data_IF_833314163094
#
_entry.id   IF_833314163094
#
_cell.length_a   1.000
_cell.length_b   1.000
_cell.length_c   1.000
_cell.angle_alpha   90.00
_cell.angle_beta   90.00
_cell.angle_gamma   90.00
#
_symmetry.space_group_name_H-M   'P 1'
#
loop_
_entity.id
_entity.type
_entity.pdbx_description
1 polymer ?
#
# COMPACT_ATOMS: atom_id res chain seq x y z
N UNK A 1 21.12 -4.33 -7.01
CA UNK A 1 21.39 -2.82 -6.63
C UNK A 1 20.89 -2.57 -5.29
N UNK A 2 21.26 -1.14 -5.04
CA UNK A 2 21.45 -0.90 -3.08
C UNK A 2 20.09 -0.34 -2.97
N UNK A 3 19.84 0.18 -4.14
CA UNK A 3 18.23 1.07 -3.89
C UNK A 3 17.02 -0.19 -3.89
N UNK A 4 16.90 -1.32 -3.57
CA UNK A 4 16.11 -2.07 -3.39
C UNK A 4 15.60 -2.06 -1.86
N UNK A 5 14.04 -2.80 -2.01
CA UNK A 5 13.61 -2.76 0.06
C UNK A 5 12.75 -4.11 -0.83
N UNK A 6 12.94 -5.18 0.48
CA UNK A 6 11.99 -6.07 0.65
C UNK A 6 11.41 -6.39 1.49
N UNK A 7 10.60 -6.47 1.90
CA UNK A 7 9.48 -6.27 3.04
C UNK A 7 7.85 -6.97 2.82
N UNK A 8 7.59 -7.25 4.07
CA UNK A 8 5.92 -8.11 4.08
C UNK A 8 5.02 -6.95 4.48
N UNK A 9 3.99 -7.40 4.08
CA UNK A 9 3.04 -5.96 4.69
C UNK A 9 1.61 -6.86 4.70
N UNK A 10 1.12 -6.94 5.84
CA UNK A 10 0.07 -7.66 6.44
C UNK A 10 -0.91 -6.91 6.91
N UNK A 11 -2.30 -7.98 6.85
CA UNK A 11 -3.47 -7.32 7.85
C UNK A 11 -4.77 -7.68 7.53
N UNK A 12 -5.52 -7.56 9.05
CA UNK A 12 -7.06 -8.02 8.80
C UNK A 12 -8.01 -8.75 7.77
N UNK A 13 -7.46 -7.29 7.04
CA UNK A 13 -8.71 -7.13 6.15
C UNK A 13 -8.57 -6.48 5.03
N UNK A 14 -7.90 -6.39 3.46
CA UNK A 14 -8.00 -5.11 2.48
C UNK A 14 -9.09 -4.75 1.70
N UNK A 15 -9.36 -3.68 1.31
CA UNK A 15 -10.44 -3.30 0.27
C UNK A 15 -9.71 -2.33 -1.32
N UNK A 16 -8.91 -3.38 -2.31
CA UNK A 16 -8.54 -2.83 -3.38
C UNK A 16 -9.74 -2.68 -4.44
N UNK A 17 -10.11 -1.65 -4.25
CA UNK A 17 -12.10 -1.23 -4.86
C UNK A 17 -11.80 -1.79 -6.50
N UNK A 18 -12.33 -2.58 -6.72
CA UNK A 18 -12.97 -2.37 -8.19
C UNK A 18 -13.51 -1.40 -8.75
N UNK A 19 -13.14 -0.03 -9.79
CA UNK A 19 -13.90 0.39 -10.28
C UNK A 19 -15.04 0.22 -10.98
N UNK A 20 -15.65 -0.47 -11.56
CA UNK A 20 -16.36 -1.58 -12.18
C UNK A 20 -17.77 -1.33 -11.45
N UNK A 21 -17.57 -1.85 -10.01
CA UNK A 21 -18.49 -2.63 -9.13
C UNK A 21 -18.79 -1.79 -7.77
N UNK A 22 -18.45 0.08 -8.32
CA UNK A 22 -18.93 1.54 -7.72
C UNK A 22 -20.50 1.05 -7.98
N UNK A 23 -21.15 1.20 -9.00
CA UNK A 23 -22.47 2.38 -9.71
C UNK A 23 -23.85 1.68 -8.84
N UNK A 24 -23.00 0.75 -7.82
CA UNK A 24 -24.80 0.54 -6.66
C UNK A 24 -24.10 0.73 -5.42
N UNK A 25 -23.27 1.55 -4.99
CA UNK A 25 -22.81 2.53 -3.85
C UNK A 25 -22.08 0.93 -2.83
N UNK A 26 -22.21 -0.09 -3.23
CA UNK A 26 -21.25 -1.19 -2.91
C UNK A 26 -19.80 -1.11 -3.80
N UNK A 27 -19.20 -2.14 -3.02
CA UNK A 27 -17.59 -1.82 -2.91
C UNK A 27 -17.05 -3.20 -3.17
N UNK A 28 -16.63 -3.84 -3.80
CA UNK A 28 -15.87 -4.98 -4.41
C UNK A 28 -14.29 -5.08 -4.18
N UNK A 29 -13.98 -5.65 -3.42
CA UNK A 29 -12.12 -5.88 -3.68
C UNK A 29 -12.16 -6.38 -5.06
N UNK A 30 -10.82 -5.82 -5.77
CA UNK A 30 -10.07 -6.91 -6.60
C UNK A 30 -9.36 -8.05 -5.53
N UNK A 31 -8.68 -8.88 -6.70
CA UNK A 31 -8.52 -10.55 -5.70
C UNK A 31 -7.09 -10.07 -5.54
N UNK A 32 -6.47 -9.11 -5.49
CA UNK A 32 -4.95 -9.14 -5.62
C UNK A 32 -4.93 -7.85 -5.32
N UNK A 33 -3.67 -6.94 -4.70
CA UNK A 33 -3.22 -5.71 -4.80
C UNK A 33 -3.19 -5.12 -6.16
N UNK A 34 -3.43 -3.77 -6.04
CA UNK A 34 -2.95 -2.92 -7.35
C UNK A 34 -1.57 -2.28 -7.33
N UNK A 35 -0.67 -2.25 -8.56
CA UNK A 35 0.68 -2.01 -8.52
C UNK A 35 0.63 -0.30 -7.59
N UNK A 36 -0.58 0.38 -7.74
CA UNK A 36 -0.74 2.08 -6.78
C UNK A 36 -0.75 1.79 -5.45
N UNK A 37 -1.62 0.74 -5.00
CA UNK A 37 -1.55 0.40 -3.90
C UNK A 37 -0.47 0.25 -2.92
N UNK A 38 0.10 -0.80 -3.76
CA UNK A 38 1.89 -1.37 -3.04
C UNK A 38 2.62 0.27 -2.86
N UNK A 39 2.40 1.04 -4.55
CA UNK A 39 3.45 1.66 -4.25
C UNK A 39 3.25 3.00 -3.30
N UNK A 40 1.71 2.87 -2.45
CA UNK A 40 1.46 4.12 -1.45
C UNK A 40 1.97 3.41 -0.16
N UNK A 41 1.63 1.78 -0.19
CA UNK A 41 2.40 1.44 0.98
C UNK A 41 3.60 1.51 1.18
N UNK A 42 4.99 1.05 0.27
CA UNK A 42 6.22 1.81 0.05
C UNK A 42 6.37 3.43 0.42
N UNK A 43 5.66 4.22 -0.03
CA UNK A 43 5.71 5.80 0.00
C UNK A 43 5.27 5.87 1.44
N UNK A 44 4.20 5.33 2.30
CA UNK A 44 4.06 5.32 3.92
C UNK A 44 4.92 4.46 4.69
N UNK A 45 5.85 3.76 4.58
CA UNK A 45 7.42 3.06 5.14
C UNK A 45 8.14 4.73 4.73
N UNK A 46 8.57 5.00 3.71
CA UNK A 46 9.29 6.17 3.47
C UNK A 46 9.31 6.97 2.13
N UNK A 47 8.72 8.44 1.88
CA UNK A 47 8.94 8.59 0.90
C UNK A 47 9.43 9.81 1.24
N UNK A 48 10.35 10.51 -0.30
CA UNK A 48 10.60 12.08 -0.45
C UNK A 48 10.23 12.59 -1.72
N UNK A 49 9.86 13.71 -2.33
CA UNK A 49 9.73 14.04 -3.81
C UNK A 49 10.80 13.80 -4.62
N UNK A 50 12.39 13.63 -4.34
CA UNK A 50 13.89 13.35 -4.52
C UNK A 50 13.31 11.64 -5.41
N UNK A 51 12.41 11.22 -4.55
CA UNK A 51 12.27 9.91 -5.61
C UNK A 51 11.44 9.26 -5.90
N UNK A 52 11.15 8.25 -6.97
CA UNK A 52 9.99 7.41 -7.37
C UNK A 52 9.49 6.57 -7.09
N UNK A 53 9.13 5.31 -6.39
CA UNK A 53 8.99 4.62 -6.12
C UNK A 53 8.48 3.18 -7.40
N UNK A 54 9.28 2.10 -7.72
CA UNK A 54 9.07 1.25 -8.63
C UNK A 54 8.87 -0.43 -7.91
N UNK A 55 7.59 -0.86 -8.37
CA UNK A 55 7.25 -2.08 -7.60
C UNK A 55 7.63 -3.20 -8.58
N UNK A 56 8.51 -4.08 -8.12
CA UNK A 56 9.04 -4.66 -9.20
C UNK A 56 8.25 -6.57 -8.99
N UNK A 57 8.47 -6.52 -7.80
CA UNK A 57 7.43 -8.26 -8.04
C UNK A 57 6.42 -7.95 -6.22
N UNK A 58 5.66 -8.99 -6.62
CA UNK A 58 4.46 -9.60 -5.64
C UNK A 58 4.62 -10.49 -5.27
N UNK A 59 4.34 -11.01 -3.93
CA UNK A 59 3.97 -12.61 -3.89
C UNK A 59 2.98 -12.55 -2.91
N UNK A 60 1.95 -13.08 -3.30
CA UNK A 60 0.45 -13.57 -2.35
C UNK A 60 0.86 -14.84 -1.50
N UNK A 61 0.49 -14.62 -0.21
CA UNK A 61 1.21 -15.81 0.84
C UNK A 61 -0.41 -16.41 1.39
N UNK A 62 -1.12 -15.69 1.49
CA UNK A 62 -2.50 -15.97 1.65
C UNK A 62 -3.41 -16.31 0.77
N UNK A 63 -4.13 -17.94 0.98
CA UNK A 63 -5.64 -17.86 -0.16
C UNK A 63 -6.54 -17.19 0.01
N UNK A 64 -6.43 -16.34 -1.14
CA UNK A 64 -7.54 -15.20 -2.13
C UNK A 64 -9.27 -15.36 -0.51
N UNK A 65 -9.20 -14.80 0.11
CA UNK A 65 -10.74 -15.09 0.68
C UNK A 65 -11.33 -13.80 0.83
N UNK A 66 -12.77 -14.14 0.62
CA UNK A 66 -13.35 -12.48 0.86
C UNK A 66 -14.56 -12.79 1.64
N UNK A 67 -14.92 -11.82 2.27
CA UNK A 67 -15.72 -11.75 3.59
C UNK A 67 -16.90 -10.45 3.33
N UNK A 68 -17.96 -10.18 2.85
CA UNK A 68 -19.03 -9.26 2.93
C UNK A 68 -19.24 -8.52 4.36
N UNK A 69 -19.38 -7.64 4.41
CA UNK A 69 -19.56 -6.57 5.60
C UNK A 69 -20.63 -5.31 5.48
N UNK A 70 -21.55 -5.15 5.91
CA UNK A 70 -22.02 -4.23 6.30
C UNK A 70 -21.77 -2.77 6.59
N UNK A 71 -21.41 -1.90 5.92
CA UNK A 71 -20.80 -0.71 6.54
C UNK A 71 -21.72 0.66 6.07
N UNK A 72 -21.45 1.41 6.58
CA UNK A 72 -21.88 2.99 6.56
C UNK A 72 -20.82 3.66 6.15
N UNK A 73 -20.90 3.90 4.83
CA UNK A 73 -20.03 4.75 4.06
C UNK A 73 -19.99 6.26 4.61
N UNK A 74 -19.15 6.64 4.62
CA UNK A 74 -18.54 7.90 5.36
C UNK A 74 -18.64 9.51 3.85
N UNK A 75 -19.94 10.14 4.10
CA UNK A 75 -20.33 11.04 2.50
C UNK A 75 -20.91 11.98 3.27
N UNK A 76 -20.29 13.21 2.20
CA UNK A 76 -20.44 14.30 2.72
C UNK A 76 -21.91 14.58 2.81
N UNK A 77 -23.10 14.54 2.30
CA UNK A 77 -24.27 14.82 2.05
C UNK A 77 -25.11 14.39 3.47
N UNK A 78 -23.97 13.66 4.37
CA UNK A 78 -24.99 12.52 5.08
C UNK A 78 -25.91 11.42 5.09
N UNK A 79 -26.53 10.63 5.33
CA UNK A 79 -27.17 9.61 5.29
C UNK A 79 -26.76 8.38 5.91
N UNK A 80 -28.00 7.59 6.78
CA UNK A 80 -27.96 5.92 7.11
C UNK A 80 -27.96 5.11 6.01
N UNK A 81 -27.32 5.40 5.11
CA UNK A 81 -27.46 4.44 3.61
C UNK A 81 -26.06 3.06 4.32
N UNK A 82 -26.84 1.81 4.32
CA UNK A 82 -25.94 0.58 4.67
C UNK A 82 -25.69 0.13 2.81
N UNK A 83 -24.46 -0.12 3.22
CA UNK A 83 -23.93 -0.21 1.93
C UNK A 83 -23.04 -1.84 2.22
N UNK A 84 -23.02 -3.25 1.51
CA UNK A 84 -22.66 -4.15 1.52
C UNK A 84 -21.10 -4.00 0.83
N UNK A 85 -19.46 -4.18 1.64
CA UNK A 85 -18.68 -3.94 0.75
C UNK A 85 -18.09 -5.41 0.95
N UNK A 86 -17.62 -5.66 0.18
CA UNK A 86 -16.82 -7.05 0.45
C UNK A 86 -14.80 -7.14 0.00
N UNK A 87 -14.21 -7.46 1.39
CA UNK A 87 -13.36 -7.19 1.41
C UNK A 87 -12.39 -8.53 1.37
N UNK A 88 -11.06 -8.54 1.39
CA UNK A 88 -10.29 -9.69 1.51
C UNK A 88 -9.95 -10.38 2.59
N UNK A 89 -10.10 -11.24 2.84
CA UNK A 89 -9.96 -11.42 4.49
C UNK A 89 -8.37 -11.93 4.77
N UNK A 90 -7.84 -11.72 6.25
CA UNK A 90 -5.90 -12.32 6.46
C UNK A 90 -5.29 -12.25 5.32
N UNK A 91 -4.73 -10.79 4.79
CA UNK A 91 -3.98 -11.04 3.92
C UNK A 91 -2.67 -10.63 4.26
N UNK A 92 -1.88 -11.31 3.45
CA UNK A 92 -0.39 -11.34 3.41
C UNK A 92 0.35 -11.56 2.64
N UNK A 93 1.23 -10.61 2.08
CA UNK A 93 2.19 -10.42 0.52
C UNK A 93 3.75 -10.02 1.09
N UNK A 94 4.53 -10.60 0.01
CA UNK A 94 5.89 -10.61 0.31
C UNK A 94 5.81 -9.28 -0.91
N UNK A 95 7.14 -8.06 -0.63
CA UNK A 95 6.99 -7.15 -1.78
C UNK A 95 8.34 -6.73 -2.24
N UNK A 96 9.07 -6.96 -3.56
CA UNK A 96 10.50 -6.28 -3.49
C UNK A 96 9.83 -4.81 -4.66
N UNK A 97 10.42 -4.22 -4.23
CA UNK A 97 10.41 -2.44 -4.92
C UNK A 97 11.86 -2.17 -4.73
N UNK A 98 11.94 -0.95 -5.89
CA UNK A 98 13.15 -0.52 -5.20
C UNK A 98 12.91 1.14 -5.75
N UNK A 99 13.79 1.90 -5.34
CA UNK A 99 13.37 3.69 -5.52
C UNK A 99 14.66 3.88 -7.01
N UNK A 100 13.69 4.98 -8.14
CA UNK A 100 14.62 5.51 -8.71
C UNK A 100 14.75 7.33 -8.44
N UNK A 101 15.44 8.23 -8.64
CA UNK A 101 15.22 9.56 -8.61
C UNK A 101 14.72 9.98 -9.51
N UNK A 102 13.55 11.32 -8.69
CA UNK A 102 12.53 11.35 -9.58
C UNK A 102 12.91 12.59 -10.95
N UNK A 103 13.25 12.23 -12.33
CA UNK A 103 13.46 12.85 -13.55
C UNK A 103 12.91 14.40 -13.60
N UNK A 104 11.24 14.69 -13.08
CA UNK A 104 10.67 15.62 -12.97
C UNK A 104 11.32 16.78 -11.92
N UNK A 105 11.74 16.46 -11.15
CA UNK A 105 12.50 17.38 -10.06
C UNK A 105 13.85 17.87 -10.15
N UNK A 106 14.19 18.08 -11.38
CA UNK A 106 15.76 18.64 -11.83
C UNK A 106 16.37 19.41 -10.55
N UNK A 107 15.23 20.62 -9.59
CA UNK A 107 15.92 21.45 -8.70
C UNK A 107 16.06 20.36 -7.31
N UNK A 108 16.11 19.49 -7.24
CA UNK A 108 16.10 18.01 -5.74
C UNK A 108 17.63 17.48 -6.94
N UNK A 109 18.37 17.88 -7.81
CA UNK A 109 19.65 17.09 -8.12
C UNK A 109 21.01 17.03 -7.19
N UNK A 110 20.75 17.95 -6.21
CA UNK A 110 21.67 18.04 -4.86
C UNK A 110 21.18 16.76 -4.23
N UNK A 111 19.82 16.41 -3.92
CA UNK A 111 19.38 15.40 -3.04
C UNK A 111 19.29 13.83 -3.24
N UNK A 112 19.87 14.15 -4.65
CA UNK A 112 19.73 12.56 -5.18
C UNK A 112 21.26 11.12 -4.61
N UNK A 113 20.72 11.03 -3.60
CA UNK A 113 22.06 10.16 -2.73
C UNK A 113 21.03 9.00 -2.32
N UNK A 114 21.94 7.82 -3.05
CA UNK A 114 21.34 6.28 -3.16
C UNK A 114 21.63 6.22 -1.45
N UNK A 115 22.91 6.08 -0.84
CA UNK A 115 23.21 5.90 0.42
C UNK A 115 21.91 6.72 1.56
N UNK A 116 22.07 7.44 1.28
CA UNK A 116 21.46 8.53 2.63
C UNK A 116 19.67 7.97 2.32
N UNK A 117 18.90 7.81 1.05
CA UNK A 117 17.61 7.51 0.89
C UNK A 117 17.42 5.98 1.31
N UNK A 118 18.29 5.10 1.06
CA UNK A 118 18.65 3.60 1.15
C UNK A 118 18.56 3.16 2.80
N UNK A 119 19.86 4.16 3.30
CA UNK A 119 19.40 3.81 4.52
C UNK A 119 18.91 4.17 5.91
N UNK A 120 18.26 5.26 5.25
CA UNK A 120 16.83 5.77 5.75
C UNK A 120 15.36 4.76 5.27
N UNK A 121 15.26 4.84 4.62
CA UNK A 121 14.30 3.92 3.85
C UNK A 121 14.19 2.28 5.07
N UNK A 122 15.65 1.51 5.00
CA UNK A 122 15.33 0.68 5.90
C UNK A 122 15.70 0.76 7.01
N UNK A 123 15.79 2.00 7.46
CA UNK A 123 15.63 2.35 9.31
C UNK A 123 14.47 2.36 9.58
N UNK A 124 13.41 3.19 8.63
CA UNK A 124 12.29 3.30 8.56
C UNK A 124 11.04 1.79 8.24
N UNK A 125 11.85 0.74 7.90
CA UNK A 125 10.80 -0.25 7.60
C UNK A 125 11.34 -1.25 8.68
N UNK A 126 12.54 -1.19 9.20
CA UNK A 126 12.77 -1.92 10.65
C UNK A 126 11.69 -1.28 11.63
N UNK A 127 11.04 -0.17 12.08
CA UNK A 127 10.35 0.52 13.21
C UNK A 127 8.94 0.22 12.80
N UNK A 128 8.73 -0.08 11.50
CA UNK A 128 6.76 -0.69 10.68
C UNK A 128 6.68 0.85 10.07
N UNK A 129 7.51 1.49 9.78
CA UNK A 129 7.23 2.65 8.62
C UNK A 129 7.04 3.94 9.32
N UNK A 130 6.90 4.90 8.87
CA UNK A 130 6.79 6.47 9.48
C UNK A 130 5.30 6.72 9.17
N UNK A 131 4.24 6.25 8.81
CA UNK A 131 2.75 6.63 8.65
C UNK A 131 2.34 5.42 8.72
N UNK A 132 1.08 5.48 8.64
CA UNK A 132 0.30 4.24 8.67
C UNK A 132 -0.09 3.70 7.67
N UNK A 133 -0.22 2.27 8.03
CA UNK A 133 -0.20 1.41 6.45
C UNK A 133 -1.57 1.12 6.46
N UNK A 134 -2.33 1.42 5.25
CA UNK A 134 -3.83 1.37 4.97
C UNK A 134 -3.21 -0.12 3.46
N UNK A 135 -4.16 -0.69 3.52
CA UNK A 135 -4.38 -1.61 3.04
C UNK A 135 -5.93 -1.78 2.06
N UNK A 136 -5.96 -0.35 1.18
CA UNK A 136 -6.11 0.09 -0.01
C UNK A 136 -7.71 1.17 0.67
N UNK A 137 -8.14 0.76 1.83
CA UNK A 137 -9.05 1.93 2.46
C UNK A 137 -8.58 2.14 4.01
N UNK A 138 -9.20 3.07 4.56
CA UNK A 138 -9.08 3.56 5.97
C UNK A 138 -9.44 2.59 7.15
N UNK A 139 -10.29 2.03 6.79
CA UNK A 139 -10.82 0.71 7.64
C UNK A 139 -9.80 -0.55 7.80
N UNK A 140 -9.20 -0.29 6.94
CA UNK A 140 -7.81 -1.45 6.53
C UNK A 140 -6.48 -1.08 6.72
N UNK A 141 -6.56 -0.82 8.10
CA UNK A 141 -5.47 -1.03 9.05
C UNK A 141 -4.55 -1.94 8.41
N UNK A 142 -2.99 -2.12 8.46
CA UNK A 142 -1.85 -3.24 8.54
C UNK A 142 -0.61 -2.79 9.08
N UNK A 143 0.17 -3.62 8.75
CA UNK A 143 1.55 -3.19 9.20
C UNK A 143 2.73 -4.17 8.25
N UNK A 144 3.71 -3.62 8.73
CA UNK A 144 4.53 -3.83 7.68
C UNK A 144 6.20 -4.00 8.33
N UNK A 145 6.73 -5.90 8.10
CA UNK A 145 7.64 -5.50 8.52
C UNK A 145 9.18 -6.34 7.67
N UNK A 146 10.19 -5.86 7.87
CA UNK A 146 11.93 -6.19 7.17
C UNK A 146 11.24 -8.09 6.34
N UNK A 147 11.38 -8.00 5.82
CA UNK A 147 11.39 -9.89 4.94
C UNK A 147 12.49 -9.83 3.32
N UNK A 148 12.50 -11.09 3.33
CA UNK A 148 13.69 -11.50 2.32
C UNK A 148 12.40 -11.64 1.51
N UNK A 149 12.28 -11.49 -0.07
CA UNK A 149 11.56 -11.64 -0.92
C UNK A 149 11.69 -13.17 -1.68
#
# INVERSE_FOLDING_TARGET
MRNSIEFEVFGDYALFTDPLMKMGGEKLTYQVPTYQAIKGIVESIYWKPTLLIIVDKIRIMNAIKMESKGIRPIEYGGGNTLANYTYLKNVRYQVQAHFIFNPHRPDLAFDRNEFKHHNILKRSLKVGGRRDIFLGTRECQGYVEPCVF
#
